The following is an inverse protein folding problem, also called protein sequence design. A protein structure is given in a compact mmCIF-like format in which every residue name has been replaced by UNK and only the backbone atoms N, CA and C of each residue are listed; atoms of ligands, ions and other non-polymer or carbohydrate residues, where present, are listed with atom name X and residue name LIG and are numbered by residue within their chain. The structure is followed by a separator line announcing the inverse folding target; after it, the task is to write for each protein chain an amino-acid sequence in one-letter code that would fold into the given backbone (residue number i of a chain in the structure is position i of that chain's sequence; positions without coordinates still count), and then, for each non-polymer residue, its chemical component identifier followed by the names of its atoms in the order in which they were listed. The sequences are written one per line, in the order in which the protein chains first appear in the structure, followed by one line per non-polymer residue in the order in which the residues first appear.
data_IF_048136136010
#
_entry.id   IF_048136136010
#
_cell.length_a   1.000
_cell.length_b   1.000
_cell.length_c   1.000
_cell.angle_alpha   90.00
_cell.angle_beta   90.00
_cell.angle_gamma   90.00
#
_symmetry.space_group_name_H-M   'P 1'
#
loop_
_entity.id
_entity.type
_entity.pdbx_description
1 polymer ?
#
# COMPACT_ATOMS: atom_id res chain seq x y z
N UNK A 1 -59.32 -48.85 42.91
CA UNK A 1 -58.41 -48.92 43.32
C UNK A 1 -57.28 -49.18 42.67
N UNK A 2 -56.47 -48.25 42.66
CA UNK A 2 -55.10 -48.48 42.39
C UNK A 2 -54.66 -47.80 41.28
N UNK A 3 -54.83 -45.97 40.49
CA UNK A 3 -54.50 -46.00 39.74
C UNK A 3 -54.00 -44.47 40.11
N UNK A 4 -53.10 -44.60 41.32
CA UNK A 4 -52.66 -43.13 41.88
C UNK A 4 -51.52 -43.44 42.49
N UNK A 5 -50.34 -43.68 41.29
CA UNK A 5 -49.01 -43.78 41.63
C UNK A 5 -47.81 -43.20 40.38
N UNK A 6 -48.38 -42.69 39.16
CA UNK A 6 -47.39 -41.95 38.06
C UNK A 6 -47.72 -40.88 37.53
N UNK A 7 -48.23 -39.72 38.52
CA UNK A 7 -48.00 -38.57 37.92
C UNK A 7 -47.15 -37.52 38.66
N UNK A 8 -46.47 -38.18 39.43
CA UNK A 8 -45.90 -37.36 40.26
C UNK A 8 -44.02 -37.77 39.59
N UNK A 9 -43.96 -38.30 38.44
CA UNK A 9 -42.58 -38.32 37.77
C UNK A 9 -42.04 -37.83 36.61
N UNK A 10 -43.39 -37.01 35.76
CA UNK A 10 -43.72 -35.96 35.02
C UNK A 10 -42.98 -34.59 34.87
N UNK A 11 -42.91 -34.24 35.97
CA UNK A 11 -42.65 -32.56 36.27
C UNK A 11 -41.06 -32.31 36.61
N UNK A 12 -40.36 -33.26 36.05
CA UNK A 12 -38.75 -32.96 36.65
C UNK A 12 -37.75 -33.09 35.50
N UNK A 13 -38.47 -32.85 34.13
CA UNK A 13 -37.37 -32.83 33.41
C UNK A 13 -37.51 -31.72 32.09
N UNK A 14 -37.72 -30.89 32.20
CA UNK A 14 -38.40 -29.21 31.79
C UNK A 14 -37.62 -28.21 31.93
N UNK A 15 -36.46 -28.52 32.46
CA UNK A 15 -35.48 -27.66 33.14
C UNK A 15 -33.80 -27.91 33.03
N UNK A 16 -33.55 -27.44 31.57
CA UNK A 16 -32.06 -26.97 30.96
C UNK A 16 -32.44 -27.15 30.01
N UNK A 17 -32.33 -26.22 28.68
CA UNK A 17 -32.43 -25.93 27.70
C UNK A 17 -32.67 -24.31 27.69
N UNK A 18 -32.12 -23.36 28.83
CA UNK A 18 -31.13 -22.69 27.84
C UNK A 18 -30.03 -22.50 27.15
N UNK A 19 -30.03 -22.65 25.85
CA UNK A 19 -28.63 -22.69 25.10
C UNK A 19 -27.98 -21.94 25.79
N UNK A 20 -26.80 -21.92 26.63
CA UNK A 20 -25.77 -20.94 26.19
C UNK A 20 -25.74 -20.80 25.17
N UNK A 21 -26.46 -19.05 24.55
CA UNK A 21 -25.81 -18.20 23.57
C UNK A 21 -24.41 -18.35 24.09
N UNK A 22 -23.26 -18.39 24.10
CA UNK A 22 -22.18 -17.90 23.94
C UNK A 22 -22.11 -16.78 22.88
N UNK A 23 -22.19 -16.22 23.28
CA UNK A 23 -21.91 -14.86 22.32
C UNK A 23 -20.66 -15.38 21.19
N UNK A 24 -20.34 -15.86 20.33
CA UNK A 24 -19.44 -15.69 19.60
C UNK A 24 -19.38 -14.24 18.85
N UNK A 25 -18.21 -13.59 19.95
CA UNK A 25 -17.89 -12.40 19.82
C UNK A 25 -16.60 -12.86 18.96
N UNK A 26 -16.86 -12.80 17.44
CA UNK A 26 -16.38 -12.36 16.62
C UNK A 26 -15.26 -11.66 17.02
N UNK A 27 -14.31 -12.07 17.37
CA UNK A 27 -13.19 -11.07 17.72
C UNK A 27 -12.15 -10.82 16.63
N UNK A 28 -13.20 -9.53 15.88
CA UNK A 28 -12.32 -9.10 14.71
C UNK A 28 -10.79 -8.68 14.89
N UNK A 29 -10.54 -8.60 15.88
CA UNK A 29 -8.82 -8.26 16.53
C UNK A 29 -8.38 -9.69 16.73
N UNK A 30 -7.42 -11.04 16.15
CA UNK A 30 -7.10 -11.49 16.24
C UNK A 30 -5.23 -11.17 15.73
N UNK A 31 -4.94 -11.51 16.76
CA UNK A 31 -3.01 -11.74 16.96
C UNK A 31 -2.53 -12.13 15.61
N UNK A 32 -3.26 -13.34 15.00
CA UNK A 32 -3.24 -14.19 14.35
C UNK A 32 -3.30 -13.15 12.76
N UNK A 33 -4.77 -12.55 12.72
CA UNK A 33 -4.82 -11.77 11.43
C UNK A 33 -3.71 -10.46 11.22
N UNK A 34 -3.55 -10.66 10.04
CA UNK A 34 -2.07 -9.52 9.58
C UNK A 34 -2.73 -8.60 8.33
N UNK A 35 -2.28 -7.56 7.99
CA UNK A 35 -2.26 -7.04 6.73
C UNK A 35 -1.16 -6.42 6.23
N UNK A 36 -1.11 -6.51 4.93
CA UNK A 36 0.58 -5.41 4.38
C UNK A 36 -0.03 -4.72 3.70
N UNK A 37 0.28 -3.52 3.53
CA UNK A 37 -0.08 -2.26 3.03
C UNK A 37 1.09 -1.26 2.97
N UNK A 38 1.32 -0.25 1.94
CA UNK A 38 2.25 0.79 1.36
C UNK A 38 1.24 1.63 2.75
N UNK A 39 2.46 2.45 3.24
CA UNK A 39 1.33 3.78 3.75
C UNK A 39 2.40 5.12 4.07
N UNK A 40 1.63 5.66 4.11
CA UNK A 40 3.02 6.97 4.90
C UNK A 40 3.00 7.29 5.95
N UNK A 41 4.31 7.44 6.37
CA UNK A 41 5.39 7.20 7.85
C UNK A 41 4.77 9.31 8.21
N UNK A 42 3.89 9.05 9.20
CA UNK A 42 3.77 10.40 9.44
C UNK A 42 4.63 10.93 11.14
N UNK A 43 5.67 11.86 10.71
CA UNK A 43 6.21 11.77 12.05
C UNK A 43 5.64 12.61 13.14
N UNK A 44 6.06 12.72 14.57
CA UNK A 44 4.54 12.75 15.16
C UNK A 44 5.71 13.46 16.54
N UNK A 45 6.87 14.51 16.62
CA UNK A 45 7.40 14.81 17.50
C UNK A 45 8.44 14.04 17.66
N UNK A 46 9.28 12.79 18.87
CA UNK A 46 9.99 11.80 18.97
C UNK A 46 9.29 10.58 18.33
N UNK A 47 8.46 10.56 18.02
CA UNK A 47 7.21 9.22 17.45
C UNK A 47 6.68 9.34 15.84
N UNK A 48 5.91 8.27 15.52
CA UNK A 48 5.01 9.11 14.54
C UNK A 48 4.16 7.96 14.07
N UNK A 49 3.28 7.81 13.11
CA UNK A 49 1.80 7.55 13.15
C UNK A 49 1.78 7.07 11.98
N UNK A 50 1.22 6.16 11.16
CA UNK A 50 0.94 5.48 10.25
C UNK A 50 -0.54 6.11 9.08
N UNK A 51 -0.45 6.35 8.02
CA UNK A 51 -1.74 7.20 7.43
C UNK A 51 -1.60 6.19 6.21
N UNK A 52 -2.79 5.39 6.00
CA UNK A 52 -3.75 4.60 5.30
C UNK A 52 -3.80 5.68 4.12
N UNK A 53 -3.79 5.31 2.45
CA UNK A 53 -3.85 5.67 1.48
C UNK A 53 -5.29 6.41 1.32
N UNK A 54 -6.29 6.09 1.73
CA UNK A 54 -8.28 6.45 2.46
C UNK A 54 -7.83 7.48 3.58
N UNK A 55 -6.72 7.99 4.11
CA UNK A 55 -6.44 9.16 5.30
C UNK A 55 -6.87 8.74 6.51
N UNK A 56 -6.76 7.25 6.80
CA UNK A 56 -7.38 7.04 8.05
C UNK A 56 -5.48 6.32 9.09
N UNK A 57 -5.80 7.27 10.25
CA UNK A 57 -4.34 6.92 10.37
C UNK A 57 -4.53 6.11 11.84
N UNK A 58 -3.25 4.87 11.69
CA UNK A 58 -3.10 4.03 12.74
C UNK A 58 -1.86 4.67 13.57
N UNK A 59 -2.14 4.11 15.08
CA UNK A 59 -1.25 4.62 16.22
C UNK A 59 -0.76 3.14 16.40
N UNK A 60 0.47 3.22 16.49
CA UNK A 60 1.78 2.01 16.31
C UNK A 60 1.50 1.62 17.96
N UNK A 61 0.62 1.17 18.61
CA UNK A 61 0.66 0.57 19.98
C UNK A 61 1.43 -0.10 20.53
N UNK A 62 2.32 -1.40 19.34
CA UNK A 62 3.23 -2.15 19.62
C UNK A 62 4.06 -2.34 18.16
N UNK A 63 5.64 -2.92 18.53
CA UNK A 63 5.98 -3.15 17.26
C UNK A 63 7.29 -3.74 17.71
N UNK A 64 7.26 -4.92 16.98
CA UNK A 64 8.54 -6.05 16.66
C UNK A 64 9.89 -4.97 16.14
N UNK A 65 9.74 -3.64 15.43
CA UNK A 65 11.05 -3.28 15.06
C UNK A 65 11.55 -2.10 15.64
N UNK A 66 11.71 -2.39 17.27
CA UNK A 66 12.32 -1.56 17.62
C UNK A 66 13.79 -0.69 16.91
N UNK A 67 13.62 0.67 17.02
CA UNK A 67 14.63 1.64 16.22
C UNK A 67 14.14 2.26 14.96
N UNK A 68 13.24 1.53 14.67
CA UNK A 68 12.62 2.27 13.19
C UNK A 68 13.31 3.48 13.06
N UNK A 69 13.59 4.09 12.01
CA UNK A 69 14.17 5.09 11.32
C UNK A 69 13.06 5.57 10.54
N UNK A 70 11.93 6.38 11.08
CA UNK A 70 10.99 6.53 10.17
C UNK A 70 11.17 8.61 9.58
N UNK A 71 12.49 8.52 9.12
CA UNK A 71 12.67 9.89 8.18
C UNK A 71 12.33 9.57 6.84
N UNK A 72 12.16 8.57 6.75
CA UNK A 72 11.37 7.78 4.99
C UNK A 72 9.73 8.41 5.67
N UNK A 73 9.35 8.62 4.08
CA UNK A 73 7.77 9.38 4.05
C UNK A 73 7.01 8.03 3.51
N UNK A 74 7.14 7.16 2.93
CA UNK A 74 6.97 5.76 2.53
C UNK A 74 7.07 4.82 3.13
N UNK A 75 6.34 3.73 3.63
CA UNK A 75 6.90 2.42 3.82
C UNK A 75 5.70 1.30 3.81
N UNK A 76 6.16 0.00 3.28
CA UNK A 76 5.45 -1.20 3.07
C UNK A 76 5.60 -1.56 4.67
N UNK A 77 4.05 -2.38 5.14
CA UNK A 77 3.96 -2.38 6.54
C UNK A 77 2.89 -3.49 7.26
N UNK A 78 3.85 -4.74 7.83
CA UNK A 78 2.53 -5.81 8.19
C UNK A 78 2.59 -5.51 8.91
N UNK A 79 1.01 -5.34 9.85
CA UNK A 79 0.58 -4.82 10.82
C UNK A 79 -0.56 -6.01 11.79
N UNK A 80 -1.02 -5.76 12.67
CA UNK A 80 -2.22 -6.17 12.88
C UNK A 80 -2.88 -5.22 13.76
N UNK A 81 -3.97 -5.49 13.18
CA UNK A 81 -5.73 -4.37 14.05
C UNK A 81 -5.46 -4.71 15.60
N UNK A 82 -5.73 -3.51 16.56
CA UNK A 82 -5.51 -3.89 17.64
C UNK A 82 -6.65 -3.54 18.09
N UNK A 83 -7.02 -2.46 18.27
CA UNK A 83 -8.18 -1.84 18.96
C UNK A 83 -9.09 -0.83 17.36
N UNK A 84 -10.13 -0.67 17.68
CA UNK A 84 -11.30 0.22 16.99
C UNK A 84 -10.87 1.33 17.14
N UNK A 85 -11.34 3.08 17.02
CA UNK A 85 -11.01 4.23 16.81
C UNK A 85 -11.00 4.13 18.48
N UNK A 86 -9.69 5.26 18.39
CA UNK A 86 -9.11 5.68 19.73
C UNK A 86 -8.78 7.36 19.11
N UNK A 87 -8.88 7.86 20.19
CA UNK A 87 -8.64 9.36 20.70
C UNK A 87 -7.87 10.28 19.19
N UNK A 88 -8.29 10.83 18.10
CA UNK A 88 -7.28 10.98 17.12
C UNK A 88 -6.78 10.21 16.21
N UNK A 89 -7.14 9.09 16.01
CA UNK A 89 -7.08 7.59 15.42
C UNK A 89 -8.03 7.32 15.15
N UNK A 90 -7.94 6.37 13.60
CA UNK A 90 -8.88 5.42 13.49
C UNK A 90 -8.74 3.92 14.18
N UNK A 91 -7.72 3.98 14.06
CA UNK A 91 -7.13 2.33 14.87
C UNK A 91 -5.84 2.09 15.60
N UNK A 92 -5.80 0.98 16.45
CA UNK A 92 -4.74 1.36 17.21
C UNK A 92 -3.61 -0.52 16.70
N UNK A 93 -2.72 -0.39 16.44
CA UNK A 93 -2.21 -1.00 15.68
C UNK A 93 -0.81 -2.03 16.52
N UNK A 94 -0.59 -3.38 16.11
CA UNK A 94 1.03 -3.77 16.58
C UNK A 94 1.63 -3.61 14.77
N UNK A 95 2.69 -3.46 14.97
CA UNK A 95 3.95 -3.55 13.37
C UNK A 95 4.56 -4.87 14.03
N UNK A 96 4.37 -5.50 12.91
CA UNK A 96 5.15 -6.82 12.86
C UNK A 96 6.26 -6.67 12.03
N UNK A 97 6.17 -6.33 10.91
CA UNK A 97 7.66 -5.35 9.96
C UNK A 97 7.31 -4.11 9.55
N UNK A 98 8.35 -3.35 9.55
CA UNK A 98 8.25 -2.09 8.27
C UNK A 98 9.16 -2.16 7.72
N UNK A 99 9.31 -1.61 6.26
CA UNK A 99 9.99 -1.05 5.05
C UNK A 99 9.84 -0.24 4.87
N UNK A 100 10.53 0.68 4.62
CA UNK A 100 11.02 2.18 3.78
C UNK A 100 11.25 1.52 2.32
N UNK A 101 9.97 2.31 1.97
CA UNK A 101 10.37 2.59 0.22
C UNK A 101 10.94 3.47 -0.13
N UNK A 102 11.61 3.22 -1.52
CA UNK A 102 12.32 4.56 -2.02
C UNK A 102 11.36 5.52 -2.57
N UNK A 103 11.39 6.73 -1.71
CA UNK A 103 10.41 7.74 -1.58
C UNK A 103 11.37 9.21 -2.28
N UNK A 104 10.53 9.39 -4.03
CA UNK A 104 11.48 10.59 -4.95
C UNK A 104 10.64 11.58 -5.37
N UNK A 105 10.86 12.79 -5.71
CA UNK A 105 10.42 13.68 -6.29
C UNK A 105 10.25 13.59 -7.74
N UNK A 106 9.21 14.08 -7.93
CA UNK A 106 9.27 14.06 -9.80
C UNK A 106 10.51 15.28 -9.68
N UNK A 107 11.34 14.72 -10.68
CA UNK A 107 12.70 15.30 -10.85
C UNK A 107 12.24 16.28 -12.41
N UNK A 108 13.45 16.84 -12.50
CA UNK A 108 13.13 18.06 -13.37
C UNK A 108 13.27 17.64 -14.76
N UNK A 109 12.85 18.17 -15.75
CA UNK A 109 13.04 18.14 -16.80
C UNK A 109 14.30 18.54 -18.00
N UNK A 110 15.27 17.57 -18.32
CA UNK A 110 16.33 18.14 -18.66
C UNK A 110 16.23 18.32 -20.61
N UNK A 111 15.48 18.31 -21.45
CA UNK A 111 15.52 18.49 -22.34
C UNK A 111 16.15 16.93 -22.88
N UNK A 112 17.81 17.79 -23.94
CA UNK A 112 18.34 16.44 -24.68
C UNK A 112 19.07 15.52 -23.81
N UNK A 113 19.39 15.96 -22.49
CA UNK A 113 19.76 15.37 -21.24
C UNK A 113 19.19 14.68 -20.32
N UNK A 114 18.23 14.23 -21.00
CA UNK A 114 16.95 13.66 -20.54
C UNK A 114 17.41 12.00 -20.48
N UNK A 115 17.89 11.42 -21.63
CA UNK A 115 18.40 10.10 -21.63
C UNK A 115 19.51 10.02 -21.49
N UNK A 116 20.21 10.90 -21.20
CA UNK A 116 21.55 10.40 -20.81
C UNK A 116 22.14 10.10 -19.03
N UNK A 117 21.16 11.53 -18.47
CA UNK A 117 20.83 11.25 -17.09
C UNK A 117 20.25 10.41 -16.25
N UNK A 118 18.71 10.31 -17.39
CA UNK A 118 17.61 9.62 -16.20
C UNK A 118 17.34 7.98 -16.95
N UNK A 119 18.21 7.54 -18.46
CA UNK A 119 18.65 6.57 -19.08
C UNK A 119 16.90 6.06 -19.77
N UNK A 120 17.32 5.34 -20.62
CA UNK A 120 16.15 4.64 -21.24
C UNK A 120 16.39 3.57 -21.51
N UNK A 121 16.89 2.36 -20.03
CA UNK A 121 16.64 1.62 -20.54
C UNK A 121 14.99 0.87 -19.93
N UNK A 122 14.72 -0.57 -20.51
CA UNK A 122 13.22 -0.99 -20.41
C UNK A 122 13.24 -1.64 -19.23
N UNK A 123 11.83 -1.35 -18.38
CA UNK A 123 11.71 -2.43 -17.55
C UNK A 123 9.98 -3.10 -17.98
N UNK A 124 9.78 -3.84 -16.60
CA UNK A 124 8.22 -4.48 -16.86
C UNK A 124 7.94 -3.81 -15.82
N UNK A 125 6.89 -3.12 -16.27
CA UNK A 125 5.59 -2.49 -14.78
C UNK A 125 4.66 -3.47 -14.78
N UNK A 126 4.58 -3.70 -13.25
CA UNK A 126 3.62 -5.01 -12.55
C UNK A 126 2.75 -3.88 -11.71
N UNK A 127 2.87 -3.16 -11.81
CA UNK A 127 1.53 -2.56 -10.89
C UNK A 127 2.01 -0.95 -10.52
N UNK A 128 0.97 -0.35 -10.96
CA UNK A 128 0.72 1.48 -10.32
C UNK A 128 -0.47 1.37 -9.68
N UNK A 129 -0.32 2.44 -8.84
CA UNK A 129 -1.22 2.79 -7.54
C UNK A 129 -0.83 4.17 -7.24
N UNK A 130 -2.29 5.64 -7.20
CA UNK A 130 -1.78 6.30 -6.45
C UNK A 130 -2.82 5.99 -4.67
N UNK A 131 -1.86 6.82 -4.30
CA UNK A 131 -2.13 6.81 -2.70
C UNK A 131 -1.42 8.20 -1.58
N UNK A 132 -2.56 8.26 -0.75
CA UNK A 132 -2.06 9.60 0.27
C UNK A 132 -0.89 10.48 -0.42
N UNK A 133 -1.45 10.65 -2.11
CA UNK A 133 -0.69 11.82 -3.20
C UNK A 133 0.73 10.98 -3.30
N UNK A 134 0.88 9.87 -3.46
CA UNK A 134 2.16 9.48 -3.90
C UNK A 134 1.29 8.51 -5.17
N UNK A 135 2.64 8.18 -5.78
CA UNK A 135 2.61 7.39 -6.97
C UNK A 135 3.12 5.94 -6.40
N UNK A 136 2.57 4.93 -6.25
CA UNK A 136 3.46 3.94 -6.00
C UNK A 136 4.07 3.17 -7.36
N UNK A 137 5.08 2.62 -7.56
CA UNK A 137 5.38 1.80 -8.79
C UNK A 137 6.13 0.76 -8.28
N UNK A 138 5.67 -0.74 -9.01
CA UNK A 138 6.49 -1.82 -8.69
C UNK A 138 6.82 -2.63 -9.91
N UNK A 139 7.57 -2.28 -10.42
CA UNK A 139 8.12 -2.85 -11.55
C UNK A 139 10.06 -3.60 -11.60
N UNK A 140 9.86 -4.69 -12.62
CA UNK A 140 10.83 -5.26 -12.68
C UNK A 140 11.89 -4.59 -13.59
N UNK A 141 12.85 -5.32 -13.09
CA UNK A 141 14.80 -4.84 -14.30
C UNK A 141 15.56 -6.05 -14.24
N UNK A 142 16.30 -5.81 -15.23
CA UNK A 142 17.37 -7.02 -15.46
C UNK A 142 18.62 -6.39 -14.56
N UNK A 143 19.25 -7.42 -14.05
CA UNK A 143 20.62 -6.56 -13.39
C UNK A 143 21.54 -8.13 -13.81
N UNK A 144 22.85 -7.50 -13.61
CA UNK A 144 24.18 -8.32 -14.32
C UNK A 144 25.52 -8.35 -13.07
N UNK A 145 25.00 -6.93 -12.03
CA UNK A 145 26.30 -6.63 -11.07
C UNK A 145 25.51 -6.13 -9.69
N UNK A 146 25.82 -6.73 -8.89
CA UNK A 146 24.96 -6.73 -7.53
C UNK A 146 26.02 -5.07 -6.69
N UNK A 147 26.94 -5.15 -7.25
CA UNK A 147 27.33 -3.83 -7.08
C UNK A 147 27.28 -2.39 -7.99
N UNK A 148 26.38 -2.87 -8.78
CA UNK A 148 25.44 -1.31 -9.58
C UNK A 148 24.33 -1.13 -9.07
N UNK A 149 23.98 0.22 -8.74
CA UNK A 149 22.65 0.61 -8.31
C UNK A 149 21.94 1.12 -9.59
N UNK A 150 20.67 0.86 -10.16
CA UNK A 150 20.21 1.58 -11.04
C UNK A 150 19.36 2.99 -10.76
N UNK A 151 19.20 3.62 -11.44
CA UNK A 151 18.41 4.88 -11.12
C UNK A 151 16.72 4.71 -11.41
N UNK A 152 16.22 4.61 -11.13
CA UNK A 152 14.74 5.69 -11.52
C UNK A 152 14.49 6.42 -11.26
N UNK A 153 13.27 7.36 -11.87
CA UNK A 153 13.07 8.66 -12.25
C UNK A 153 11.34 8.76 -12.83
N UNK A 154 10.95 10.26 -12.74
CA UNK A 154 9.52 10.37 -12.66
C UNK A 154 10.13 11.65 -13.15
N UNK A 155 9.37 11.63 -14.33
CA UNK A 155 9.94 13.29 -15.29
C UNK A 155 8.61 14.26 -15.45
N UNK A 156 8.94 14.84 -15.84
CA UNK A 156 7.60 15.90 -17.20
C UNK A 156 8.30 15.36 -18.68
N UNK A 157 7.08 15.33 -19.55
CA UNK A 157 6.73 14.56 -20.73
C UNK A 157 7.77 16.15 -21.60
N UNK A 158 7.49 17.23 -20.91
CA UNK A 158 8.04 18.77 -21.66
C UNK A 158 8.43 19.60 -21.24
N UNK A 159 8.62 20.68 -20.85
CA UNK A 159 9.40 21.89 -20.44
C UNK A 159 8.31 22.61 -20.57
N UNK A 160 7.51 22.46 -21.24
CA UNK A 160 6.60 24.20 -20.61
C UNK A 160 5.05 23.66 -19.97
N UNK A 161 5.13 22.80 -19.21
CA UNK A 161 4.52 21.96 -18.55
C UNK A 161 2.48 22.62 -19.14
N UNK A 162 2.60 22.21 -20.70
CA UNK A 162 1.63 22.53 -20.74
C UNK A 162 0.41 21.13 -20.73
N UNK A 163 0.76 19.79 -20.63
CA UNK A 163 0.62 18.53 -20.08
C UNK A 163 0.88 18.26 -18.61
N UNK A 164 0.91 19.01 -17.72
CA UNK A 164 1.28 18.32 -16.87
C UNK A 164 1.21 17.18 -15.78
N UNK A 165 0.19 16.46 -16.45
CA UNK A 165 -0.32 15.11 -16.17
C UNK A 165 -0.08 13.69 -16.93
N UNK A 166 0.79 14.03 -17.41
CA UNK A 166 1.52 13.40 -18.21
C UNK A 166 2.61 13.61 -18.36
N UNK A 167 3.60 11.92 -17.52
CA UNK A 167 5.01 11.65 -16.59
C UNK A 167 5.20 10.43 -17.84
N UNK A 168 6.89 10.48 -17.54
CA UNK A 168 7.82 9.14 -17.65
C UNK A 168 8.18 8.50 -16.85
N UNK A 169 8.43 7.62 -16.54
CA UNK A 169 8.65 6.74 -15.69
C UNK A 169 10.24 6.54 -16.28
N UNK A 170 11.49 6.35 -16.01
CA UNK A 170 12.71 6.49 -16.53
C UNK A 170 13.49 5.38 -15.65
N UNK A 171 14.23 4.81 -16.17
CA UNK A 171 15.45 3.86 -15.56
C UNK A 171 16.56 3.30 -16.78
N UNK A 172 17.73 3.90 -15.70
CA UNK A 172 19.33 3.74 -15.55
C UNK A 172 19.67 2.85 -15.28
N UNK A 173 20.52 2.01 -16.25
CA UNK A 173 21.33 0.60 -15.31
C UNK A 173 22.71 0.93 -15.30
N UNK A 174 22.70 2.01 -16.26
CA UNK A 174 24.54 1.92 -16.58
C UNK A 174 25.07 1.37 -17.28
N UNK A 175 24.58 0.47 -17.73
CA UNK A 175 25.29 -0.74 -18.56
C UNK A 175 25.09 -1.39 -17.60
N UNK A 176 24.63 -2.35 -16.87
CA UNK A 176 24.84 -3.63 -16.47
C UNK A 176 24.48 -4.50 -17.28
N UNK A 177 24.86 -5.30 -16.52
CA UNK A 177 24.64 -7.14 -17.61
C UNK A 177 23.00 -7.31 -17.07
N UNK A 178 22.37 -8.33 -18.20
CA UNK A 178 21.00 -9.47 -18.06
C UNK A 178 21.17 -10.83 -17.27
N UNK A 179 21.86 -11.10 -16.20
CA UNK A 179 21.91 -11.79 -15.79
C UNK A 179 20.84 -12.23 -15.21
N UNK A 180 19.98 -11.39 -14.45
CA UNK A 180 18.76 -12.21 -13.56
C UNK A 180 17.83 -10.84 -13.83
N UNK A 181 16.03 -10.93 -13.17
CA UNK A 181 15.56 -9.97 -13.72
C UNK A 181 15.24 -9.96 -11.54
N UNK A 182 14.67 -9.18 -11.73
CA UNK A 182 14.39 -8.52 -9.93
C UNK A 182 13.67 -7.07 -9.51
N UNK A 183 12.66 -7.17 -9.01
CA UNK A 183 11.89 -6.40 -8.65
C UNK A 183 12.12 -5.20 -7.54
N UNK A 184 11.41 -4.01 -8.38
CA UNK A 184 11.80 -2.80 -7.49
C UNK A 184 10.39 -2.62 -7.32
N UNK A 185 9.99 -1.52 -5.61
CA UNK A 185 9.79 -0.52 -5.66
C UNK A 185 10.08 0.98 -5.02
N UNK A 186 9.07 1.64 -5.46
CA UNK A 186 9.46 3.12 -5.50
C UNK A 186 8.16 3.98 -5.29
N UNK A 187 8.12 5.03 -5.03
CA UNK A 187 7.07 5.80 -4.65
C UNK A 187 7.48 7.41 -5.03
N UNK A 188 6.65 8.24 -5.55
CA UNK A 188 6.84 9.37 -6.13
C UNK A 188 5.69 10.17 -5.48
N UNK A 189 6.25 11.13 -4.90
CA UNK A 189 5.72 12.72 -4.55
C UNK A 189 5.01 13.20 -5.48
N UNK A 190 3.56 13.17 -5.61
CA UNK A 190 3.11 14.15 -6.59
C UNK A 190 3.08 15.39 -6.18
N UNK A 191 3.41 15.94 -5.02
CA UNK A 191 2.70 17.34 -4.60
C UNK A 191 3.11 18.17 -5.47
N UNK A 192 3.73 18.41 -6.36
CA UNK A 192 4.74 19.34 -7.78
C UNK A 192 3.56 19.29 -8.53
N UNK A 193 3.03 18.78 -8.79
CA UNK A 193 1.81 18.47 -9.99
C UNK A 193 0.78 19.53 -9.92
N UNK A 194 0.18 20.26 -10.40
CA UNK A 194 -0.90 21.46 -10.24
C UNK A 194 -2.13 20.64 -9.62
N UNK A 195 -3.07 21.25 -8.68
CA UNK A 195 -4.03 21.73 -8.17
C UNK A 195 -4.55 21.04 -9.16
N UNK A 196 -5.71 19.80 -8.59
CA UNK A 196 -6.99 19.69 -9.75
C UNK A 196 -8.43 20.43 -9.52
N UNK A 197 -8.54 20.97 -8.54
CA UNK A 197 -9.50 21.76 -8.06
C UNK A 197 -10.32 20.94 -7.16
N UNK A 198 -10.43 19.80 -6.48
CA UNK A 198 -11.33 18.81 -6.25
C UNK A 198 -11.65 17.94 -7.79
N UNK A 199 -11.35 17.87 -8.97
CA UNK A 199 -11.36 17.44 -10.18
C UNK A 199 -10.86 15.93 -10.29
N UNK A 200 -11.42 14.47 -10.57
CA UNK A 200 -10.81 13.78 -10.67
C UNK A 200 -9.94 13.79 -12.85
N UNK A 201 -8.53 13.80 -12.84
CA UNK A 201 -8.10 13.96 -13.87
C UNK A 201 -7.20 12.76 -14.62
N UNK A 202 -7.26 12.58 -15.67
CA UNK A 202 -6.30 10.88 -16.14
C UNK A 202 -4.67 11.56 -15.94
N UNK A 203 -4.15 11.12 -15.10
CA UNK A 203 -2.64 10.86 -14.47
C UNK A 203 -1.85 10.17 -15.53
N UNK A 204 -1.33 10.26 -16.89
CA UNK A 204 -0.39 9.74 -17.99
C UNK A 204 0.62 8.76 -17.29
N UNK A 205 1.31 8.32 -17.10
CA UNK A 205 2.87 7.34 -17.21
C UNK A 205 3.03 6.57 -18.15
N UNK A 206 3.77 7.31 -19.30
CA UNK A 206 4.49 6.28 -20.18
C UNK A 206 5.98 5.74 -19.36
N UNK A 207 6.07 4.85 -20.10
CA UNK A 207 7.28 4.02 -19.85
C UNK A 207 7.78 3.41 -20.89
N UNK A 208 9.26 3.10 -21.18
CA UNK A 208 9.79 2.41 -21.89
C UNK A 208 9.63 0.64 -21.02
N UNK A 209 8.94 0.03 -22.27
CA UNK A 209 9.15 -1.68 -21.63
C UNK A 209 9.99 -2.40 -22.74
N UNK A 210 9.94 -3.42 -22.30
CA UNK A 210 10.66 -4.50 -22.82
C UNK A 210 9.92 -5.17 -24.24
N UNK A 211 8.48 -4.61 -24.49
CA UNK A 211 7.60 -5.16 -25.80
C UNK A 211 7.40 -3.33 -26.16
N UNK A 212 8.73 -2.52 -25.57
CA UNK A 212 8.18 -1.01 -26.74
C UNK A 212 7.44 -0.27 -25.40
N UNK A 213 6.90 0.96 -26.26
CA UNK A 213 6.77 2.24 -25.10
C UNK A 213 4.96 1.72 -24.83
N UNK A 214 4.84 1.79 -23.66
CA UNK A 214 3.46 2.19 -23.13
C UNK A 214 2.73 3.13 -22.67
N UNK A 215 1.65 3.21 -22.22
CA UNK A 215 1.33 4.24 -21.67
C UNK A 215 0.11 3.54 -20.70
N UNK A 216 0.25 4.41 -19.57
CA UNK A 216 -0.90 3.81 -18.11
C UNK A 216 -1.35 5.04 -17.66
N UNK A 217 -3.02 4.78 -17.41
CA UNK A 217 -3.88 5.53 -17.21
C UNK A 217 -4.08 5.57 -16.01
N UNK A 218 -3.66 5.86 -14.83
CA UNK A 218 -4.39 6.59 -13.33
C UNK A 218 -5.50 7.43 -12.79
N UNK A 219 -6.51 7.32 -12.23
CA UNK A 219 -7.36 8.32 -12.25
C UNK A 219 -6.38 9.07 -10.79
N UNK A 220 -6.45 10.25 -11.15
CA UNK A 220 -5.57 11.24 -10.01
C UNK A 220 -6.41 12.52 -9.61
N UNK A 221 -6.47 12.65 -8.25
CA UNK A 221 -7.05 14.20 -7.69
C UNK A 221 -5.94 14.96 -6.77
N UNK A 222 -5.58 15.88 -6.48
CA UNK A 222 -4.49 16.40 -5.97
C UNK A 222 -5.24 16.42 -4.43
N UNK A 223 -6.40 16.53 -3.97
CA UNK A 223 -7.12 16.06 -2.62
C UNK A 223 -7.10 14.43 -2.58
N UNK A 224 -6.53 13.67 -1.52
CA UNK A 224 -6.19 12.56 -0.94
C UNK A 224 -7.40 11.92 -0.88
N UNK A 225 -8.41 12.96 -0.12
CA UNK A 225 -9.48 12.68 0.11
C UNK A 225 -10.80 12.09 -1.02
N UNK A 226 -10.85 12.82 -1.60
CA UNK A 226 -11.31 12.75 -2.94
C UNK A 226 -10.82 11.37 -3.98
N UNK A 227 -9.82 10.82 -3.64
CA UNK A 227 -9.08 10.10 -4.44
C UNK A 227 -9.52 8.42 -3.85
N UNK A 228 -10.38 7.98 -2.65
CA UNK A 228 -10.99 6.96 -2.15
C UNK A 228 -12.45 6.65 -2.53
N UNK A 229 -12.53 5.50 -3.09
CA UNK A 229 -13.99 4.98 -3.06
C UNK A 229 -13.16 3.93 -2.58
N UNK A 230 -14.00 3.33 -1.63
CA UNK A 230 -13.53 2.42 -0.84
C UNK A 230 -13.62 0.83 -1.69
N UNK A 231 -12.15 -0.39 -1.52
CA UNK A 231 -12.18 -0.92 -2.14
C UNK A 231 -12.79 -2.12 -1.85
N UNK A 232 -13.89 -2.55 -2.88
CA UNK A 232 -14.47 -3.37 -2.97
C UNK A 232 -13.85 -5.15 -2.93
N UNK A 233 -13.03 -5.28 -1.72
CA UNK A 233 -12.79 -6.82 -1.19
C UNK A 233 -11.06 -6.52 -0.48
N UNK A 234 -11.11 -6.46 0.55
CA UNK A 234 -9.64 -7.00 1.66
C UNK A 234 -9.37 -8.02 0.76
N UNK A 235 -8.63 -8.08 0.21
CA UNK A 235 -7.81 -9.51 -0.48
C UNK A 235 -7.55 -10.19 0.67
N UNK A 236 -7.57 -11.16 1.43
CA UNK A 236 -7.08 -11.60 2.27
C UNK A 236 -5.68 -12.63 1.84
N UNK A 237 -4.56 -12.70 2.91
CA UNK A 237 -3.53 -13.21 2.62
C UNK A 237 -3.53 -14.30 1.82
N UNK A 238 -4.82 -15.46 1.92
CA UNK A 238 -5.07 -16.90 1.43
C UNK A 238 -5.00 -16.45 -0.16
N UNK A 239 -4.98 -15.41 -0.89
CA UNK A 239 -5.36 -14.85 -2.26
C UNK A 239 -3.37 -15.07 -2.92
N UNK A 240 -2.69 -14.37 -1.64
CA UNK A 240 -1.47 -14.38 -2.18
C UNK A 240 -0.53 -15.67 -2.05
N UNK A 241 -1.13 -16.52 -1.40
CA UNK A 241 -0.45 -17.49 -1.50
C UNK A 241 -0.40 -18.38 -2.60
N UNK A 242 -1.35 -18.71 -3.15
CA UNK A 242 -2.10 -19.64 -4.91
C UNK A 242 -1.48 -19.03 -5.94
N UNK A 243 -0.86 -18.25 -6.14
CA UNK A 243 -0.05 -17.94 -7.93
C UNK A 243 1.57 -17.76 -7.46
N UNK A 244 2.05 -18.52 -6.18
CA UNK A 244 3.23 -19.08 -6.31
C UNK A 244 3.69 -20.46 -6.43
N UNK A 245 3.46 -20.96 -7.75
CA UNK A 245 4.03 -22.56 -7.72
C UNK A 245 5.89 -21.94 -8.79
#
# INVERSE_FOLDING_TARGET
MKFWKYTWLMLAMTMSLFGLNACQDDDDYSLDKFAIEIMTVVPDGSTYYLRRDNGEKLWPFATNCPGYNFSKTRAQVNYTMLSDSIPGFSHGIKINWIENILTKKISPYLAAENDSVYGTDPVEMLAMAIGDGYLDVRFAANFGNTGVKHLVSLIPTQADNSDPYTLEFRHQAYGDGTLYAAEGLVSFDLSSLPDTKGETVDLTIKVKTFDGEKSYKLAYNSDPACMYSEPDEIISSDDLSKNIH
#
